data_IF_159518126162
#
_entry.id   IF_159518126162
#
_cell.length_a   1.000
_cell.length_b   1.000
_cell.length_c   1.000
_cell.angle_alpha   90.00
_cell.angle_beta   90.00
_cell.angle_gamma   90.00
#
_symmetry.space_group_name_H-M   'P 1'
#
loop_
_entity.id
_entity.type
_entity.pdbx_description
1 polymer ?
#
# COMPACT_ATOMS: atom_id res chain seq x y z
N UNK A 1 -1.06 -20.82 6.33
CA UNK A 1 -1.17 -20.20 4.78
C UNK A 1 -0.68 -19.43 3.92
N UNK A 2 0.19 -19.77 3.35
CA UNK A 2 1.38 -18.81 2.52
C UNK A 2 0.78 -17.77 1.90
N UNK A 3 0.80 -16.30 2.25
CA UNK A 3 -0.14 -15.55 1.65
C UNK A 3 0.20 -14.64 0.08
N UNK A 4 1.51 -14.15 0.39
CA UNK A 4 2.54 -13.95 -0.96
C UNK A 4 3.37 -14.29 -1.12
N UNK A 5 3.72 -15.57 -0.42
CA UNK A 5 5.39 -16.28 -0.17
C UNK A 5 6.12 -16.03 -1.66
N UNK A 6 7.18 -16.00 -1.96
CA UNK A 6 8.03 -16.88 -3.16
C UNK A 6 7.83 -18.27 -3.33
N UNK A 7 7.88 -18.67 -4.17
CA UNK A 7 7.96 -19.83 -4.37
C UNK A 7 9.67 -20.68 -4.35
N UNK A 8 9.59 -20.99 -3.86
CA UNK A 8 11.15 -21.80 -2.96
C UNK A 8 11.38 -22.82 -4.65
N UNK A 9 12.19 -22.17 -4.99
CA UNK A 9 12.66 -23.11 -6.58
C UNK A 9 13.67 -24.03 -5.49
N UNK A 10 13.30 -25.23 -5.48
CA UNK A 10 14.48 -26.52 -5.12
C UNK A 10 15.81 -26.34 -6.13
N UNK A 11 16.46 -25.40 -5.98
CA UNK A 11 17.76 -25.84 -6.93
C UNK A 11 18.07 -27.46 -6.09
N UNK A 12 18.23 -28.37 -6.68
CA UNK A 12 18.85 -29.55 -6.36
C UNK A 12 20.23 -29.32 -6.99
N UNK A 13 21.06 -29.10 -5.93
CA UNK A 13 22.49 -28.96 -5.67
C UNK A 13 23.13 -30.04 -6.32
N UNK A 14 23.38 -30.86 -7.39
CA UNK A 14 24.16 -31.84 -7.56
C UNK A 14 25.67 -31.91 -7.08
N UNK A 15 26.11 -32.33 -5.72
CA UNK A 15 27.61 -31.84 -5.22
C UNK A 15 28.22 -32.99 -6.16
N UNK A 16 29.21 -32.51 -7.34
CA UNK A 16 30.11 -33.24 -8.04
C UNK A 16 31.58 -32.61 -6.62
N UNK A 17 31.76 -33.72 -6.03
CA UNK A 17 33.17 -33.86 -5.38
C UNK A 17 34.59 -34.13 -6.20
N UNK A 18 35.15 -32.77 -6.57
CA UNK A 18 36.17 -33.17 -6.85
C UNK A 18 37.49 -32.64 -5.89
N UNK A 19 38.04 -33.65 -5.64
CA UNK A 19 39.38 -33.56 -4.61
C UNK A 19 40.33 -33.45 -5.24
N UNK A 20 41.00 -31.66 -5.04
CA UNK A 20 42.46 -31.41 -5.57
C UNK A 20 42.84 -29.66 -5.28
N UNK A 21 43.51 -29.94 -3.56
CA UNK A 21 44.04 -28.77 -3.23
C UNK A 21 45.01 -27.80 -4.20
N UNK A 22 44.69 -26.45 -4.19
CA UNK A 22 45.76 -25.61 -4.41
C UNK A 22 45.37 -23.89 -3.06
N UNK A 23 45.76 -23.66 -2.62
CA UNK A 23 45.17 -22.89 -1.83
C UNK A 23 45.61 -21.40 -2.75
N UNK A 24 44.97 -20.44 -3.24
CA UNK A 24 44.96 -19.52 -3.30
C UNK A 24 44.84 -17.90 -2.63
N UNK A 25 45.23 -16.86 -2.70
CA UNK A 25 45.29 -15.65 -2.07
C UNK A 25 44.07 -15.37 -1.82
N UNK A 26 43.91 -14.80 -0.56
CA UNK A 26 42.39 -13.99 -0.11
C UNK A 26 42.30 -12.94 -1.11
N UNK A 27 41.38 -12.79 -2.02
CA UNK A 27 40.81 -11.62 -2.88
C UNK A 27 39.78 -11.06 -2.20
N UNK A 28 40.17 -9.68 -1.71
CA UNK A 28 38.81 -8.64 -0.75
C UNK A 28 38.00 -8.67 -1.12
N UNK A 29 36.97 -8.92 -0.40
CA UNK A 29 35.42 -9.34 -0.63
C UNK A 29 35.46 -7.82 -1.37
N UNK A 30 34.60 -7.82 -2.26
CA UNK A 30 34.34 -6.51 -3.07
C UNK A 30 33.05 -6.29 -2.26
N UNK A 31 32.67 -5.50 -1.91
CA UNK A 31 31.36 -4.52 -1.31
C UNK A 31 30.49 -4.90 -1.97
N UNK A 32 29.60 -5.69 -2.53
CA UNK A 32 28.68 -6.24 -3.59
C UNK A 32 27.98 -4.15 -3.42
N UNK A 33 28.01 -3.66 -4.62
CA UNK A 33 27.30 -2.24 -4.23
C UNK A 33 25.82 -2.76 -4.48
N UNK A 34 25.06 -2.08 -3.27
CA UNK A 34 23.72 -1.86 -2.95
C UNK A 34 22.90 -1.48 -4.37
N UNK A 35 22.11 -2.13 -5.00
CA UNK A 35 21.52 -1.68 -6.54
C UNK A 35 20.72 -0.18 -5.87
N UNK A 36 21.21 0.98 -6.62
CA UNK A 36 19.95 1.51 -6.56
C UNK A 36 18.73 1.29 -7.27
N UNK A 37 18.10 1.04 -6.48
CA UNK A 37 16.73 1.46 -6.77
C UNK A 37 15.96 2.28 -7.14
N UNK A 38 16.09 2.89 -7.90
CA UNK A 38 15.56 4.39 -8.79
C UNK A 38 14.18 3.92 -8.75
N UNK A 39 13.59 5.10 -8.84
CA UNK A 39 11.77 5.23 -9.31
C UNK A 39 11.98 5.26 -10.72
N UNK A 40 11.18 4.18 -11.37
CA UNK A 40 11.01 4.24 -13.18
C UNK A 40 9.19 5.01 -12.96
N UNK A 41 9.04 5.84 -13.58
CA UNK A 41 7.74 6.44 -13.66
C UNK A 41 7.51 5.59 -14.86
N UNK A 42 5.78 5.08 -15.08
CA UNK A 42 5.28 4.74 -15.57
C UNK A 42 4.03 5.37 -15.63
N UNK A 43 3.15 4.88 -17.04
CA UNK A 43 1.62 5.41 -17.77
C UNK A 43 0.88 4.15 -17.63
N UNK A 44 -0.44 4.74 -17.19
CA UNK A 44 -1.46 3.11 -17.35
C UNK A 44 -2.85 4.20 -17.77
N UNK A 45 -3.75 2.88 -18.01
CA UNK A 45 -4.90 4.20 -18.16
C UNK A 45 -6.49 3.48 -17.41
N UNK A 46 -6.75 4.72 -17.59
CA UNK A 46 -8.83 4.15 -16.59
C UNK A 46 -9.10 4.93 -17.36
N UNK A 47 -9.98 3.55 -18.06
CA UNK A 47 -10.27 4.09 -19.46
C UNK A 47 -10.51 4.95 -20.34
N UNK A 48 -10.43 6.68 -20.90
CA UNK A 48 -9.66 7.48 -21.39
C UNK A 48 -8.39 8.01 -20.52
N UNK A 49 -9.09 8.38 -19.29
CA UNK A 49 -7.54 8.69 -18.64
C UNK A 49 -6.22 8.25 -18.38
N UNK A 50 -5.69 8.96 -18.93
CA UNK A 50 -3.94 8.44 -18.86
C UNK A 50 -3.95 9.44 -16.86
N UNK A 51 -2.88 7.77 -16.43
CA UNK A 51 -2.59 8.32 -14.77
C UNK A 51 -1.53 7.78 -15.19
N UNK A 52 -0.57 8.15 -13.97
CA UNK A 52 0.83 7.98 -13.89
C UNK A 52 1.15 7.19 -12.47
N UNK A 53 2.24 6.51 -12.47
CA UNK A 53 3.00 6.18 -11.10
C UNK A 53 4.40 6.11 -10.91
N UNK A 54 4.94 5.30 -9.85
CA UNK A 54 6.27 5.42 -9.58
C UNK A 54 6.41 3.62 -9.26
N UNK A 55 7.29 3.26 -10.00
CA UNK A 55 7.82 1.40 -9.52
C UNK A 55 9.21 1.31 -9.71
N UNK A 56 9.36 0.91 -8.09
CA UNK A 56 10.61 0.28 -7.42
C UNK A 56 10.64 -1.12 -7.81
N UNK A 57 11.91 -1.61 -8.44
CA UNK A 57 12.16 -2.67 -9.36
C UNK A 57 13.04 -3.62 -8.40
N UNK A 58 13.14 -4.80 -7.74
CA UNK A 58 14.01 -5.72 -7.28
C UNK A 58 15.03 -5.89 -8.33
N UNK A 59 16.73 -6.34 -8.15
CA UNK A 59 17.53 -6.71 -8.91
C UNK A 59 16.84 -8.08 -9.55
N UNK A 60 17.35 -8.69 -10.62
CA UNK A 60 17.28 -10.03 -10.58
C UNK A 60 16.48 -10.06 -12.41
N UNK A 61 15.80 -11.32 -12.58
CA UNK A 61 15.09 -11.15 -13.59
C UNK A 61 14.22 -11.66 -13.51
N UNK A 62 13.11 -11.72 -12.09
CA UNK A 62 11.78 -11.92 -11.92
C UNK A 62 11.23 -13.37 -12.27
N UNK A 63 10.13 -13.32 -12.27
CA UNK A 63 8.33 -12.49 -12.09
C UNK A 63 8.97 -12.15 -10.54
N UNK A 64 8.52 -11.33 -9.66
CA UNK A 64 8.33 -10.29 -8.33
C UNK A 64 7.09 -10.53 -8.00
N UNK A 65 6.77 -10.84 -6.43
CA UNK A 65 6.13 -10.45 -5.83
C UNK A 65 5.56 -8.57 -6.33
N UNK A 66 4.29 -8.31 -6.21
CA UNK A 66 4.23 -7.18 -5.81
C UNK A 66 3.35 -6.51 -4.86
N UNK A 67 3.49 -5.26 -4.13
CA UNK A 67 2.57 -4.18 -3.55
C UNK A 67 2.39 -3.31 -4.25
N UNK A 68 0.77 -3.02 -4.62
CA UNK A 68 0.15 -1.73 -4.91
C UNK A 68 -0.05 -0.79 -3.75
N UNK A 69 0.07 0.25 -3.85
CA UNK A 69 0.56 1.54 -2.72
C UNK A 69 -0.60 2.95 -2.86
N UNK A 70 -1.07 3.12 -2.63
CA UNK A 70 -2.55 4.07 -2.19
C UNK A 70 -1.85 5.42 -1.43
N UNK A 71 -1.62 6.24 -1.59
CA UNK A 71 -0.87 7.37 -1.16
C UNK A 71 -2.16 8.09 -0.73
N UNK A 72 -1.82 8.62 0.68
CA UNK A 72 -2.59 9.54 1.52
C UNK A 72 -3.00 11.01 0.65
N UNK A 73 -3.40 11.90 1.39
CA UNK A 73 -3.62 12.88 0.52
C UNK A 73 -3.51 14.40 1.49
N UNK A 74 -2.66 15.39 0.24
CA UNK A 74 -2.47 16.47 1.49
C UNK A 74 -2.22 17.61 0.06
N UNK A 75 -2.27 18.49 0.35
CA UNK A 75 -3.00 19.75 -0.62
C UNK A 75 -1.48 19.89 -1.05
N UNK A 76 -1.38 20.43 -2.56
CA UNK A 76 0.31 20.58 -3.40
C UNK A 76 0.87 19.40 -3.38
N UNK A 77 0.24 17.91 -3.08
CA UNK A 77 1.41 16.93 -3.14
C UNK A 77 1.75 17.12 -4.62
N UNK A 78 3.22 17.13 -5.23
CA UNK A 78 3.50 17.19 -6.20
C UNK A 78 3.88 15.37 -6.88
N UNK A 79 4.89 14.78 -5.20
CA UNK A 79 5.25 13.77 -5.20
C UNK A 79 4.79 13.10 -3.87
N UNK A 80 4.43 12.05 -3.59
CA UNK A 80 4.35 11.01 -2.17
C UNK A 80 5.51 10.91 -1.96
N UNK A 81 5.15 11.02 -0.33
CA UNK A 81 7.53 11.29 0.31
C UNK A 81 7.16 9.48 0.57
N UNK A 82 5.85 9.11 0.80
CA UNK A 82 5.43 7.79 1.20
C UNK A 82 5.89 6.94 0.22
N UNK A 83 6.22 7.35 -0.85
CA UNK A 83 6.59 5.86 -2.00
C UNK A 83 8.50 6.21 -2.25
N UNK A 84 9.15 6.99 -1.83
CA UNK A 84 10.28 7.18 -1.64
C UNK A 84 10.95 7.03 -0.07
N UNK A 85 9.86 6.53 0.61
CA UNK A 85 10.48 6.28 2.24
C UNK A 85 10.03 4.28 2.06
N UNK A 86 9.54 4.34 1.26
CA UNK A 86 8.91 3.04 1.72
C UNK A 86 9.14 2.00 0.18
N UNK A 87 9.31 2.37 -1.31
CA UNK A 87 9.17 1.63 -2.49
C UNK A 87 11.02 1.11 -2.19
N UNK A 88 11.84 1.75 -2.07
CA UNK A 88 13.13 1.00 -1.66
C UNK A 88 13.15 -0.10 -0.67
N UNK A 89 12.81 0.17 -0.03
CA UNK A 89 12.59 -0.68 1.16
C UNK A 89 11.86 -1.94 0.66
N UNK A 90 10.89 -1.86 -0.10
CA UNK A 90 10.13 -3.26 -0.82
C UNK A 90 11.08 -4.18 -1.50
N UNK A 91 11.52 -3.03 -2.53
CA UNK A 91 12.55 -3.46 -3.52
C UNK A 91 13.45 -4.24 -3.21
N UNK A 92 14.58 -3.90 -1.86
CA UNK A 92 15.39 -4.43 -1.34
C UNK A 92 14.89 -5.87 -0.88
N UNK A 93 13.28 -6.30 -0.22
CA UNK A 93 12.73 -7.73 0.11
C UNK A 93 12.78 -8.54 -1.14
N UNK A 94 12.93 -7.62 -2.41
CA UNK A 94 12.46 -8.95 -3.90
C UNK A 94 11.06 -8.58 -4.28
N UNK A 95 10.60 -7.39 -3.51
CA UNK A 95 8.99 -7.21 -4.16
C UNK A 95 9.23 -5.80 -5.38
N UNK A 96 8.30 -6.12 -5.69
CA UNK A 96 7.79 -4.61 -6.45
C UNK A 96 6.96 -3.72 -5.90
N UNK A 97 7.67 -2.31 -5.94
CA UNK A 97 6.56 -1.39 -5.11
C UNK A 97 6.02 -0.46 -6.62
N UNK A 98 4.55 -0.67 -6.98
CA UNK A 98 4.15 0.36 -6.99
C UNK A 98 2.71 1.26 -6.58
N UNK A 99 3.40 2.52 -6.82
CA UNK A 99 2.85 3.65 -6.15
C UNK A 99 1.92 4.43 -7.64
N UNK A 100 0.98 4.50 -7.54
CA UNK A 100 0.22 5.20 -8.42
C UNK A 100 -0.31 6.44 -8.02
N UNK A 101 -0.21 7.31 -8.82
CA UNK A 101 -0.98 8.80 -8.09
C UNK A 101 -2.62 8.44 -8.89
N UNK A 102 -3.82 8.82 -7.54
CA UNK A 102 -5.05 8.94 -8.06
C UNK A 102 -5.19 10.58 -8.99
N UNK A 103 -5.60 10.35 -9.81
CA UNK A 103 -6.45 11.47 -10.84
C UNK A 103 -6.10 12.79 -9.52
N UNK A 104 -5.79 13.63 -10.24
CA UNK A 104 -5.78 15.15 -9.27
C UNK A 104 -4.38 15.01 -8.89
N UNK A 105 -3.86 13.92 -8.12
CA UNK A 105 -2.58 14.29 -7.54
C UNK A 105 -0.96 14.06 -8.11
N UNK A 106 -0.18 14.44 -7.63
CA UNK A 106 1.81 13.75 -7.82
C UNK A 106 1.48 13.93 -9.39
N UNK A 107 1.59 12.98 -10.28
CA UNK A 107 2.18 12.64 -11.56
C UNK A 107 0.67 13.14 -12.55
N UNK A 108 -0.04 12.80 -11.43
CA UNK A 108 -2.21 12.58 -12.67
C UNK A 108 -2.31 14.06 -12.16
N UNK A 109 -1.60 14.98 -11.95
CA UNK A 109 -2.40 16.13 -11.76
C UNK A 109 -3.55 16.82 -12.60
N UNK A 110 -3.31 16.52 -14.03
CA UNK A 110 -3.69 16.83 -14.89
C UNK A 110 -4.66 16.02 -15.95
N UNK A 111 -5.26 14.50 -14.82
CA UNK A 111 -6.07 13.69 -14.90
C UNK A 111 -7.62 13.97 -13.99
N UNK A 112 -7.47 15.52 -13.40
CA UNK A 112 -9.30 15.58 -12.86
C UNK A 112 -8.69 16.33 -11.70
N UNK A 113 -9.65 16.98 -10.55
CA UNK A 113 -9.33 17.59 -9.79
C UNK A 113 -8.99 17.19 -8.65
N UNK A 114 -8.16 17.87 -7.69
CA UNK A 114 -7.76 17.42 -6.57
C UNK A 114 -8.81 17.19 -5.75
N UNK A 115 -8.62 15.91 -4.67
CA UNK A 115 -10.03 15.44 -3.57
C UNK A 115 -10.21 16.35 -2.79
N UNK A 116 -9.13 17.03 -2.33
CA UNK A 116 -9.84 18.35 -0.99
C UNK A 116 -10.07 19.17 -1.56
N UNK A 117 -9.90 19.78 -3.04
CA UNK A 117 -10.51 20.97 -3.54
C UNK A 117 -12.28 20.38 -3.70
N UNK A 118 -12.32 19.13 -3.95
CA UNK A 118 -13.48 18.45 -4.44
C UNK A 118 -14.67 18.34 -2.59
N UNK A 119 -13.56 18.04 -1.68
CA UNK A 119 -14.24 18.03 0.11
C UNK A 119 -14.51 18.94 0.39
N UNK A 120 -13.71 20.46 0.47
CA UNK A 120 -13.60 21.50 0.62
C UNK A 120 -15.19 22.30 -0.27
N UNK A 121 -15.35 22.34 -1.34
CA UNK A 121 -16.40 22.89 -2.20
C UNK A 121 -18.03 21.88 -1.89
N UNK A 122 -17.73 20.90 -1.87
CA UNK A 122 -19.16 19.98 -0.52
C UNK A 122 -19.31 20.76 0.55
N UNK A 123 -17.99 20.83 0.83
CA UNK A 123 -18.16 21.37 2.39
C UNK A 123 -18.88 22.87 2.88
N UNK A 124 -18.53 23.55 1.58
CA UNK A 124 -19.38 25.01 1.69
C UNK A 124 -20.50 24.75 0.51
N UNK A 125 -20.92 24.02 0.04
CA UNK A 125 -22.65 23.60 -0.26
C UNK A 125 -23.12 23.27 0.84
N UNK A 126 -22.82 22.44 1.48
CA UNK A 126 -23.61 21.30 2.40
C UNK A 126 -23.23 20.73 3.41
N UNK A 127 -21.95 22.09 4.55
CA UNK A 127 -21.19 21.49 5.62
C UNK A 127 -20.88 20.23 5.84
N UNK A 128 -20.52 19.21 7.03
CA UNK A 128 -19.74 18.54 7.52
C UNK A 128 -20.80 16.83 6.37
N UNK A 129 -22.25 17.03 6.28
CA UNK A 129 -22.40 15.68 5.77
C UNK A 129 -22.38 15.74 4.48
N UNK A 130 -22.17 17.11 3.74
CA UNK A 130 -22.39 17.19 2.14
C UNK A 130 -20.50 16.17 2.23
N UNK A 131 -19.93 16.91 2.89
CA UNK A 131 -18.49 16.50 2.57
C UNK A 131 -18.57 14.64 2.97
N UNK A 132 -19.19 14.47 3.77
CA UNK A 132 -19.02 12.92 4.06
C UNK A 132 -19.83 12.04 2.82
N UNK A 133 -20.78 12.77 2.87
CA UNK A 133 -21.18 12.26 1.40
C UNK A 133 -20.36 11.58 0.32
N UNK A 134 -19.29 13.24 -0.37
CA UNK A 134 -18.65 13.27 -0.94
C UNK A 134 -17.33 12.42 -1.01
N UNK A 135 -17.06 12.32 -0.04
CA UNK A 135 -15.68 11.53 0.55
C UNK A 135 -16.50 9.90 0.21
N UNK A 136 -17.42 9.46 0.52
CA UNK A 136 -17.59 8.39 -0.01
C UNK A 136 -17.78 8.15 -1.73
N UNK A 137 -18.65 8.56 -2.34
CA UNK A 137 -18.88 8.93 -3.52
C UNK A 137 -17.48 8.95 -4.48
N UNK A 138 -16.15 9.67 -3.92
CA UNK A 138 -15.14 9.56 -4.42
C UNK A 138 -14.23 8.57 -4.37
N UNK A 139 -14.27 8.00 -3.16
CA UNK A 139 -12.99 7.04 -2.86
C UNK A 139 -13.97 5.68 -2.81
N UNK A 140 -15.56 5.84 -3.38
CA UNK A 140 -15.91 4.04 -3.80
C UNK A 140 -16.40 4.59 -4.94
N UNK A 141 -16.29 5.54 -5.98
CA UNK A 141 -15.85 5.99 -7.13
C UNK A 141 -14.98 5.90 -8.11
N UNK A 142 -14.87 7.03 -8.20
CA UNK A 142 -13.65 7.19 -9.42
C UNK A 142 -12.15 6.97 -9.00
N UNK A 143 -11.69 7.24 -7.50
CA UNK A 143 -10.59 6.95 -7.20
C UNK A 143 -10.11 5.23 -6.79
N UNK A 144 -10.83 4.60 -6.44
CA UNK A 144 -11.25 3.25 -6.69
C UNK A 144 -10.87 1.95 -7.60
N UNK A 145 -11.76 2.98 -9.09
CA UNK A 145 -11.41 3.19 -10.37
C UNK A 145 -9.78 3.27 -10.83
N UNK A 146 -9.66 4.18 -10.30
CA UNK A 146 -7.44 4.62 -10.47
C UNK A 146 -6.99 3.43 -9.79
N UNK A 147 -7.57 2.89 -8.57
CA UNK A 147 -6.53 1.70 -8.24
C UNK A 147 -7.15 0.34 -8.95
N UNK A 148 -8.08 0.33 -9.18
CA UNK A 148 -8.68 -0.72 -9.78
C UNK A 148 -7.68 -1.24 -11.52
N UNK A 149 -7.65 0.12 -12.16
CA UNK A 149 -6.95 0.65 -13.40
C UNK A 149 -5.13 -0.13 -13.06
N UNK A 150 -4.92 0.80 -11.94
CA UNK A 150 -3.51 0.52 -11.54
C UNK A 150 -3.22 -1.06 -11.17
N UNK A 151 -4.12 -1.74 -10.20
CA UNK A 151 -3.99 -3.46 -10.21
C UNK A 151 -3.91 -4.47 -11.62
N UNK A 152 -5.15 -3.83 -12.33
CA UNK A 152 -5.02 -4.10 -13.93
C UNK A 152 -3.74 -4.17 -14.61
N UNK A 153 -3.22 -3.49 -14.81
CA UNK A 153 -1.52 -2.88 -15.10
C UNK A 153 -0.53 -3.24 -14.64
N UNK A 154 -0.49 -3.73 -13.51
CA UNK A 154 0.09 -5.09 -12.87
C UNK A 154 -0.31 -6.24 -13.09
N UNK A 155 -1.11 -6.54 -13.07
CA UNK A 155 -1.60 -8.28 -13.87
C UNK A 155 -0.99 -8.38 -14.99
N UNK A 156 -0.83 -7.37 -15.74
CA UNK A 156 -0.34 -7.38 -17.20
C UNK A 156 0.93 -7.29 -17.02
N UNK A 157 2.19 -6.77 -15.88
CA UNK A 157 3.28 -6.46 -16.58
C UNK A 157 4.19 -7.83 -16.26
N UNK A 158 4.82 -8.69 -17.23
CA UNK A 158 5.38 -10.07 -17.81
C UNK A 158 6.49 -9.74 -16.71
N UNK A 159 7.35 -8.54 -15.60
CA UNK A 159 7.62 -8.77 -14.14
C UNK A 159 7.14 -8.67 -13.22
N UNK A 160 5.76 -9.10 -13.02
CA UNK A 160 5.32 -9.52 -11.70
C UNK A 160 4.43 -10.97 -11.98
N UNK A 161 4.00 -11.43 -10.39
CA UNK A 161 3.22 -12.69 -9.97
C UNK A 161 2.21 -12.32 -10.22
N UNK A 162 1.13 -12.35 -11.33
CA UNK A 162 -0.25 -12.13 -10.82
C UNK A 162 -1.17 -12.68 -9.71
N UNK A 163 -0.13 -13.61 -9.31
CA UNK A 163 -1.03 -13.85 -7.88
C UNK A 163 -0.38 -13.51 -6.71
N UNK A 164 0.89 -12.76 -6.97
CA UNK A 164 1.18 -12.69 -5.99
C UNK A 164 1.11 -10.71 -5.25
N UNK A 165 -0.01 -10.21 -5.88
CA UNK A 165 -0.19 -8.67 -5.78
C UNK A 165 -1.01 -8.73 -4.37
N UNK A 166 -0.15 -7.74 -3.24
CA UNK A 166 -0.66 -6.94 -1.92
C UNK A 166 -1.20 -5.52 -2.53
N UNK A 167 -2.47 -5.45 -1.54
CA UNK A 167 -2.91 -3.75 -1.54
C UNK A 167 -1.75 -3.17 -0.16
N UNK A 168 -1.80 -1.98 -0.22
CA UNK A 168 -1.29 -1.28 0.66
C UNK A 168 -1.43 0.23 0.76
N UNK A 169 -1.93 0.77 1.75
CA UNK A 169 -1.92 2.49 1.57
C UNK A 169 -2.13 2.97 3.22
N UNK A 170 -2.00 4.17 2.70
CA UNK A 170 -1.73 5.13 4.47
C UNK A 170 -3.20 6.12 4.71
N UNK A 171 -3.59 7.03 5.13
CA UNK A 171 -4.80 7.40 5.28
C UNK A 171 -5.86 7.42 4.37
N UNK A 172 -6.14 8.43 3.04
CA UNK A 172 -7.28 8.18 2.02
C UNK A 172 -6.84 6.67 1.44
N UNK A 173 -5.14 6.38 1.06
CA UNK A 173 -4.84 5.50 0.66
C UNK A 173 -5.18 4.03 1.25
N UNK A 174 -5.41 4.45 3.15
CA UNK A 174 -6.12 3.51 3.60
C UNK A 174 -7.28 2.84 3.12
N UNK A 175 -8.09 3.88 3.43
CA UNK A 175 -9.68 3.57 2.95
C UNK A 175 -9.55 2.75 1.72
N UNK A 176 -8.83 3.26 0.95
CA UNK A 176 -9.04 2.81 -0.80
C UNK A 176 -8.69 1.23 -0.63
N UNK A 177 -7.78 1.12 0.48
CA UNK A 177 -7.13 -0.03 0.67
C UNK A 177 -7.96 -0.95 1.00
N UNK A 178 -9.12 -0.96 2.38
CA UNK A 178 -10.16 -2.12 2.52
C UNK A 178 -11.46 -1.89 1.73
N UNK A 179 -11.25 -0.31 0.67
CA UNK A 179 -12.43 -0.85 -0.03
C UNK A 179 -12.49 -1.42 -1.39
N UNK A 180 -10.58 -1.95 -1.69
CA UNK A 180 -10.53 -2.30 -2.55
C UNK A 180 -10.60 -3.82 -2.39
N UNK A 181 -10.39 -4.18 -1.41
CA UNK A 181 -9.95 -6.35 -0.71
C UNK A 181 -11.46 -6.51 -0.95
N UNK A 182 -12.38 -5.59 -0.56
CA UNK A 182 -13.91 -5.86 -1.51
C UNK A 182 -14.27 -6.44 -2.97
N UNK A 183 -13.60 -5.32 -3.67
CA UNK A 183 -13.78 -5.51 -4.90
C UNK A 183 -13.20 -6.92 -5.65
N UNK A 184 -11.75 -6.49 -5.61
CA UNK A 184 -10.63 -7.61 -6.30
C UNK A 184 -10.01 -8.40 -5.15
N UNK A 185 -9.74 -9.46 -5.44
CA UNK A 185 -8.87 -10.63 -4.85
C UNK A 185 -7.43 -10.34 -4.96
N UNK A 186 -6.84 -9.58 -3.93
CA UNK A 186 -4.77 -9.34 -3.06
C UNK A 186 -4.75 -10.85 -2.59
N UNK A 187 -3.45 -11.16 -2.49
CA UNK A 187 -2.77 -11.86 -1.50
C UNK A 187 -3.25 -11.62 -0.26
N UNK A 188 -2.76 -10.35 0.27
CA UNK A 188 -2.79 -9.07 1.13
C UNK A 188 -3.25 -8.13 1.13
N UNK A 189 -3.49 -7.69 2.21
CA UNK A 189 -3.72 -5.80 2.44
C UNK A 189 -2.97 -5.43 3.45
N UNK A 190 -2.94 -4.40 3.45
CA UNK A 190 -2.32 -3.29 4.36
C UNK A 190 -3.05 -2.19 4.64
N UNK A 191 -3.84 -1.64 6.06
CA UNK A 191 -4.33 -0.91 6.35
C UNK A 191 -3.56 0.03 7.24
N UNK A 192 -2.46 1.21 6.61
CA UNK A 192 -2.00 2.24 7.80
C UNK A 192 -2.66 3.05 8.18
N UNK A 193 -3.22 3.83 9.00
CA UNK A 193 -3.71 5.33 9.43
C UNK A 193 -5.20 5.38 8.77
N UNK A 194 -5.73 4.39 8.19
CA UNK A 194 -6.84 4.61 7.11
C UNK A 194 -8.28 5.10 7.98
N UNK A 195 -8.72 6.66 7.48
CA UNK A 195 -9.91 6.61 7.98
C UNK A 195 -9.52 7.56 8.98
N UNK A 196 -8.11 7.53 10.12
CA UNK A 196 -8.20 8.27 11.07
C UNK A 196 -8.75 9.86 11.48
N UNK A 197 -8.58 10.63 10.68
CA UNK A 197 -9.38 12.30 10.54
C UNK A 197 -10.38 11.84 10.30
N UNK A 198 -10.94 11.13 9.14
CA UNK A 198 -12.05 11.13 8.86
C UNK A 198 -13.46 10.15 9.77
N UNK A 199 -13.09 9.39 10.51
CA UNK A 199 -13.91 8.37 11.42
C UNK A 199 -14.92 8.99 11.94
N UNK A 200 -14.81 9.71 13.03
CA UNK A 200 -15.90 10.48 14.03
C UNK A 200 -17.19 11.52 13.03
N UNK A 201 -16.32 11.69 11.80
CA UNK A 201 -17.03 12.70 11.05
C UNK A 201 -17.73 12.79 10.02
N UNK A 202 -17.59 11.05 9.65
CA UNK A 202 -18.14 10.77 8.41
C UNK A 202 -18.85 9.36 8.72
N UNK A 203 -20.24 9.10 8.96
CA UNK A 203 -20.86 8.08 9.37
C UNK A 203 -21.03 6.96 7.80
N UNK A 204 -21.34 7.56 6.92
CA UNK A 204 -21.28 7.08 5.40
C UNK A 204 -20.10 6.17 5.59
N UNK A 205 -18.79 6.98 5.60
CA UNK A 205 -17.75 6.34 5.38
C UNK A 205 -17.36 4.73 6.03
N UNK A 206 -17.88 5.01 7.31
CA UNK A 206 -17.67 3.87 8.10
C UNK A 206 -18.57 2.80 7.64
N UNK A 207 -19.45 2.95 7.51
CA UNK A 207 -20.65 2.08 7.15
C UNK A 207 -19.67 1.09 5.79
N UNK A 208 -19.39 1.95 4.99
CA UNK A 208 -18.63 1.19 3.85
C UNK A 208 -17.50 0.99 4.04
N UNK A 209 -16.47 1.48 4.93
CA UNK A 209 -15.67 0.24 5.58
C UNK A 209 -15.68 -0.65 6.19
N UNK A 210 -16.83 -0.88 6.81
CA UNK A 210 -17.28 -2.11 7.60
C UNK A 210 -17.61 -2.94 7.26
N UNK A 211 -18.66 -2.82 5.89
CA UNK A 211 -19.09 -3.64 4.90
C UNK A 211 -18.30 -3.95 4.34
N UNK A 212 -17.23 -3.25 3.69
CA UNK A 212 -16.15 -3.96 2.87
C UNK A 212 -15.30 -4.45 3.75
N UNK A 213 -14.73 -4.21 4.90
CA UNK A 213 -13.89 -5.71 6.40
C UNK A 213 -14.56 -6.51 6.05
N UNK A 214 -15.82 -6.71 6.37
CA UNK A 214 -16.87 -7.83 5.95
C UNK A 214 -16.84 -8.85 5.15
N UNK A 215 -16.60 -8.23 3.56
CA UNK A 215 -16.72 -9.13 2.99
C UNK A 215 -15.17 -9.05 2.16
N UNK A 216 -14.40 -8.36 3.15
CA UNK A 216 -12.88 -8.93 2.29
C UNK A 216 -12.49 -9.85 1.70
N UNK A 217 -11.59 -10.31 0.27
CA UNK A 217 -11.33 -11.19 -0.39
C UNK A 217 -9.63 -11.34 -0.08
N UNK A 218 -9.20 -10.75 0.75
CA UNK A 218 -7.85 -10.74 1.20
C UNK A 218 -7.89 -10.53 2.96
N UNK A 219 -6.98 -11.46 3.51
CA UNK A 219 -6.59 -11.10 4.67
C UNK A 219 -5.87 -9.48 5.01
N UNK A 220 -6.51 -8.54 5.71
CA UNK A 220 -5.79 -7.24 6.22
C UNK A 220 -4.73 -6.96 7.88
N UNK A 221 -3.87 -6.59 7.57
CA UNK A 221 -2.41 -6.14 8.69
C UNK A 221 -3.51 -4.87 8.68
N UNK A 222 -4.16 -4.48 9.77
CA UNK A 222 -4.50 -3.01 10.27
C UNK A 222 -3.53 -2.14 11.44
N UNK A 223 -3.05 -1.40 11.07
CA UNK A 223 -2.11 -0.51 12.10
C UNK A 223 -2.06 1.22 11.98
N UNK A 224 -1.83 1.50 13.15
CA UNK A 224 -1.46 2.89 14.00
C UNK A 224 -0.67 3.28 15.03
N UNK A 225 -0.28 4.40 14.88
CA UNK A 225 0.61 4.50 16.48
C UNK A 225 -0.71 5.40 17.68
N UNK A 226 -0.04 4.33 18.55
CA UNK A 226 -1.09 5.24 19.79
C UNK A 226 -1.68 6.83 19.51
N UNK A 227 -1.17 7.47 19.15
CA UNK A 227 -1.45 9.12 19.32
C UNK A 227 -1.78 9.66 17.98
N UNK A 228 -2.35 8.70 17.05
CA UNK A 228 -3.16 8.92 15.92
C UNK A 228 -4.27 9.63 16.20
N UNK A 229 -5.10 10.70 14.97
CA UNK A 229 -6.11 11.03 15.23
C UNK A 229 -7.53 10.40 15.81
N UNK A 230 -7.55 9.47 15.69
CA UNK A 230 -8.10 8.07 15.64
C UNK A 230 -8.36 6.87 16.10
N UNK A 231 -8.34 5.90 17.10
CA UNK A 231 -7.75 4.37 16.66
C UNK A 231 -9.15 3.59 16.26
N UNK A 232 -10.57 4.11 16.79
CA UNK A 232 -11.35 3.64 16.31
C UNK A 232 -11.25 2.87 15.30
N UNK A 233 -10.85 3.58 14.20
CA UNK A 233 -11.39 2.50 12.37
C UNK A 233 -10.09 1.05 12.99
N UNK A 234 -9.13 1.26 13.10
CA UNK A 234 -8.65 -0.07 13.46
C UNK A 234 -8.75 -1.04 14.51
N UNK A 235 -9.89 -0.73 15.38
CA UNK A 235 -10.75 -2.03 16.20
C UNK A 235 -12.13 -1.89 16.02
N UNK A 236 -12.57 -1.25 15.14
CA UNK A 236 -13.79 -1.35 14.66
C UNK A 236 -13.89 -2.03 13.46
N UNK A 237 -13.00 -2.21 12.40
CA UNK A 237 -12.76 -2.67 10.71
C UNK A 237 -12.24 -4.21 11.64
N UNK A 238 -11.40 -3.97 12.58
CA UNK A 238 -10.63 -5.68 12.96
C UNK A 238 -11.78 -6.60 13.36
N UNK A 239 -12.82 -6.20 14.24
CA UNK A 239 -13.93 -6.27 14.95
C UNK A 239 -14.82 -6.68 14.00
N UNK A 240 -15.18 -6.16 12.95
CA UNK A 240 -15.82 -6.70 12.00
C UNK A 240 -15.30 -7.66 10.97
N UNK A 241 -14.20 -7.78 10.68
CA UNK A 241 -13.64 -8.97 10.01
C UNK A 241 -13.85 -10.30 10.86
N UNK A 242 -13.48 -9.93 12.29
CA UNK A 242 -13.26 -11.02 12.91
C UNK A 242 -15.04 -11.52 13.47
N UNK A 243 -15.90 -10.64 13.69
CA UNK A 243 -17.48 -11.16 13.48
C UNK A 243 -17.50 -12.21 12.40
N UNK A 244 -16.98 -11.54 10.71
CA UNK A 244 -17.19 -12.16 9.55
C UNK A 244 -16.57 -13.61 9.39
N UNK A 245 -15.49 -14.00 10.56
CA UNK A 245 -14.85 -14.88 9.96
C UNK A 245 -13.54 -15.06 9.07
N UNK A 246 -13.20 -13.49 9.08
CA UNK A 246 -12.49 -13.26 7.84
C UNK A 246 -11.05 -12.72 8.63
N UNK A 247 -9.77 -13.26 7.97
CA UNK A 247 -8.42 -13.50 8.60
C UNK A 247 -7.71 -11.83 8.62
N UNK A 248 -7.31 -11.50 9.82
CA UNK A 248 -6.62 -10.11 9.94
C UNK A 248 -6.12 -10.05 11.07
N UNK A 249 -4.79 -8.91 11.03
CA UNK A 249 -3.96 -9.00 12.29
C UNK A 249 -3.99 -7.14 12.53
N UNK A 250 -3.96 -7.02 14.20
CA UNK A 250 -4.02 -5.48 14.19
C UNK A 250 -2.44 -5.17 15.14
N UNK A 251 -2.10 -3.97 14.79
CA UNK A 251 -1.24 -3.72 15.43
C UNK A 251 -1.04 -1.82 16.18
N UNK A 252 -1.05 -1.56 17.30
CA UNK A 252 -0.95 -0.14 17.68
C UNK A 252 -0.08 -0.05 18.32
N UNK A 253 1.12 0.86 17.47
CA UNK A 253 2.72 0.97 17.96
C UNK A 253 2.60 2.11 18.99
N UNK A 254 3.54 2.18 19.88
CA UNK A 254 3.90 2.87 20.89
C UNK A 254 3.83 4.83 19.76
N UNK A 255 3.77 5.96 20.73
CA UNK A 255 3.29 7.27 19.93
C UNK A 255 4.74 7.09 19.22
N UNK A 256 3.97 7.95 18.19
CA UNK A 256 5.33 8.28 17.16
C UNK A 256 5.10 9.66 17.08
N UNK A 257 6.65 10.61 17.33
CA UNK A 257 6.36 11.67 17.68
C UNK A 257 5.85 12.31 18.76
N UNK A 258 5.16 13.66 19.02
CA UNK A 258 3.92 14.21 20.25
C UNK A 258 3.22 14.92 19.70
N UNK A 259 2.69 14.63 18.35
CA UNK A 259 0.97 15.29 18.39
C UNK A 259 0.66 14.52 17.38
N UNK A 260 -0.52 14.34 17.05
CA UNK A 260 -1.67 13.08 16.36
C UNK A 260 -1.18 13.40 14.95
N UNK A 261 -1.20 14.59 14.18
CA UNK A 261 -0.25 14.49 13.02
C UNK A 261 1.32 13.89 13.18
N UNK A 262 2.04 13.57 14.05
CA UNK A 262 3.13 12.88 13.92
C UNK A 262 2.86 11.23 13.98
N UNK A 263 1.88 11.00 14.90
CA UNK A 263 1.20 9.74 14.75
C UNK A 263 0.59 9.16 13.46
N UNK A 264 -0.06 9.85 12.80
CA UNK A 264 -0.65 9.80 11.63
C UNK A 264 0.24 9.56 10.45
N UNK A 265 1.63 10.14 10.31
CA UNK A 265 2.78 9.94 9.62
C UNK A 265 3.86 8.95 9.66
N UNK A 266 3.58 8.25 10.76
CA UNK A 266 4.36 6.92 11.26
C UNK A 266 3.97 5.67 10.25
N UNK A 267 3.44 5.90 9.47
CA UNK A 267 2.88 5.13 8.24
C UNK A 267 4.01 5.21 7.04
N UNK A 268 4.32 6.60 6.89
CA UNK A 268 5.80 6.74 5.96
C UNK A 268 6.82 7.27 6.71
N UNK A 269 7.35 7.90 7.68
CA UNK A 269 7.97 8.18 8.74
C UNK A 269 8.80 7.42 9.59
N UNK A 270 7.91 6.63 9.66
CA UNK A 270 8.43 5.65 10.90
C UNK A 270 8.36 4.01 9.84
N UNK A 271 8.97 3.87 9.01
CA UNK A 271 9.01 2.48 8.14
C UNK A 271 9.78 1.86 9.02
N UNK A 272 10.77 1.95 9.33
CA UNK A 272 11.32 1.32 10.19
C UNK A 272 10.75 0.47 11.38
N UNK A 273 9.86 1.15 12.26
CA UNK A 273 9.27 0.54 13.16
C UNK A 273 8.25 -1.00 13.04
N UNK A 274 7.50 -0.44 11.50
CA UNK A 274 6.56 -1.60 11.27
C UNK A 274 6.83 -2.45 10.11
N UNK A 275 7.79 -2.12 9.32
CA UNK A 275 8.03 -2.94 8.19
C UNK A 275 8.32 -3.92 8.29
N UNK A 276 9.19 -4.32 9.12
CA UNK A 276 9.26 -6.34 9.70
C UNK A 276 7.80 -6.75 10.03
N UNK A 277 7.28 -6.29 10.35
CA UNK A 277 5.60 -6.65 10.73
C UNK A 277 5.09 -7.30 9.54
N UNK A 278 4.69 -6.49 8.72
CA UNK A 278 3.98 -5.91 7.12
C UNK A 278 4.71 -7.21 6.65
N UNK A 279 6.05 -7.41 6.47
CA UNK A 279 6.57 -8.20 5.82
C UNK A 279 6.15 -9.88 6.09
N UNK A 280 6.51 -9.72 7.63
CA UNK A 280 6.20 -11.33 8.07
C UNK A 280 4.52 -12.02 7.74
N UNK A 281 3.70 -10.94 8.08
CA UNK A 281 2.11 -11.04 7.42
C UNK A 281 2.09 -11.32 6.10
N UNK A 282 2.71 -10.26 5.01
CA UNK A 282 3.14 -10.87 3.58
C UNK A 282 3.38 -12.15 3.36
N UNK A 283 4.30 -12.74 4.30
CA UNK A 283 5.02 -13.98 3.86
C UNK A 283 4.28 -15.16 4.84
#
# INVERSE_FOLDING_TARGET
MKRCAPSAWLILSVVIVCIGCKMAPAMGATRAAVPSTAAEEVTFMNGPLSLRGVVYKPTGPGPFPAVLYNHGSAPGMVNSQAFDAIGPRFAARGWVFFGPYRRGQGLSVQAGPYIGDQLDAATRKGGISARAAEIVRLLEGDHLSDQLAALAWLRRATFIRPDAIAVAGNSFGGIETVLGVEREPYCAAVDATGAAESWSKAPELRAAMIRAARNARAPIFFFQAENDFDLSPTRVLSAAMKDAGKPFETKIYPPFGTSHQDGHSLAYRGSAIWFDDVFRFLE
#
